data_IF_310269617774
#
_entry.id   IF_310269617774
#
_cell.length_a   1.000
_cell.length_b   1.000
_cell.length_c   1.000
_cell.angle_alpha   90.00
_cell.angle_beta   90.00
_cell.angle_gamma   90.00
#
_symmetry.space_group_name_H-M   'P 1'
#
loop_
_entity.id
_entity.type
_entity.pdbx_description
1 polymer ?
#
# COMPACT_ATOMS: atom_id res chain seq x y z
N UNK A 1 26.83 9.12 -10.87
CA UNK A 1 25.87 9.12 -9.83
C UNK A 1 25.34 7.84 -10.43
N UNK A 2 25.50 6.20 -9.92
CA UNK A 2 24.71 5.11 -10.14
C UNK A 2 22.93 5.53 -9.67
N UNK A 3 22.21 5.65 -11.11
CA UNK A 3 21.07 5.08 -10.29
C UNK A 3 20.62 4.00 -10.07
N UNK A 4 20.62 3.90 -8.71
CA UNK A 4 20.65 2.13 -8.01
C UNK A 4 18.98 1.40 -9.02
N UNK A 5 19.06 0.40 -9.23
CA UNK A 5 17.96 -0.06 -9.87
C UNK A 5 16.92 -0.55 -8.94
N UNK A 6 16.39 -0.27 -7.99
CA UNK A 6 15.69 -0.05 -7.24
C UNK A 6 14.42 0.74 -7.21
N UNK A 7 15.76 2.00 -7.39
CA UNK A 7 14.72 3.67 -7.40
C UNK A 7 14.15 3.31 -8.97
N UNK A 8 14.68 2.70 -10.02
CA UNK A 8 14.12 2.27 -11.51
C UNK A 8 12.89 1.56 -11.67
N UNK A 9 13.19 0.95 -11.02
CA UNK A 9 11.82 -0.17 -11.43
C UNK A 9 10.22 0.33 -9.90
N UNK A 10 11.10 0.57 -8.79
CA UNK A 10 9.30 0.94 -7.99
C UNK A 10 9.56 2.57 -7.96
N UNK A 11 9.47 3.09 -9.07
CA UNK A 11 8.94 4.66 -9.31
C UNK A 11 8.04 4.19 -10.06
N UNK A 12 8.16 3.45 -11.51
CA UNK A 12 6.90 3.43 -12.39
C UNK A 12 6.00 2.54 -11.44
N UNK A 13 6.01 1.91 -10.92
CA UNK A 13 5.08 0.91 -9.89
C UNK A 13 4.55 1.56 -8.99
N UNK A 14 5.13 2.67 -8.57
CA UNK A 14 4.40 3.60 -7.42
C UNK A 14 3.35 4.53 -8.26
N UNK A 15 3.74 5.25 -9.63
CA UNK A 15 2.51 5.70 -9.77
C UNK A 15 1.84 4.96 -10.38
N UNK A 16 1.73 3.55 -11.13
CA UNK A 16 0.67 2.77 -11.95
C UNK A 16 0.13 2.47 -10.67
N UNK A 17 0.47 1.95 -9.21
CA UNK A 17 -0.07 2.11 -7.85
C UNK A 17 -1.01 3.63 -7.56
N UNK A 18 -0.32 4.28 -7.27
CA UNK A 18 -1.23 6.00 -7.16
C UNK A 18 -2.36 6.11 -7.62
N UNK A 19 -1.96 5.78 -8.89
CA UNK A 19 -3.06 5.88 -10.09
C UNK A 19 -4.41 4.92 -9.65
N UNK A 20 -4.13 3.94 -9.25
CA UNK A 20 -5.15 3.01 -8.80
C UNK A 20 -6.43 3.06 -7.92
N UNK A 21 -5.14 3.57 -6.77
CA UNK A 21 -5.44 4.14 -5.10
C UNK A 21 -6.27 5.08 -5.18
N UNK A 22 -5.64 6.32 -6.25
CA UNK A 22 -7.16 7.24 -6.13
C UNK A 22 -8.26 6.92 -7.59
N UNK A 23 -8.09 6.09 -8.34
CA UNK A 23 -9.20 5.43 -9.11
C UNK A 23 -10.43 5.29 -7.90
N UNK A 24 -9.78 4.03 -6.87
CA UNK A 24 -10.95 3.51 -5.89
C UNK A 24 -11.33 4.75 -4.92
N UNK A 25 -10.47 6.01 -4.52
CA UNK A 25 -10.80 6.88 -3.75
C UNK A 25 -12.03 7.46 -4.46
N UNK A 26 -11.78 8.33 -5.92
CA UNK A 26 -12.76 8.25 -6.72
C UNK A 26 -13.88 7.95 -6.26
N UNK A 27 -14.25 6.65 -6.70
CA UNK A 27 -15.61 5.39 -7.07
C UNK A 27 -15.67 5.20 -5.35
N UNK A 28 -14.91 5.46 -4.30
CA UNK A 28 -15.55 5.73 -2.84
C UNK A 28 -16.50 6.98 -2.72
N UNK A 29 -15.82 8.31 -3.05
CA UNK A 29 -16.29 9.47 -2.96
C UNK A 29 -17.76 9.67 -4.15
N UNK A 30 -18.14 9.07 -5.13
CA UNK A 30 -19.21 8.71 -5.79
C UNK A 30 -19.96 7.72 -4.79
N UNK A 31 -19.79 6.49 -4.42
CA UNK A 31 -20.59 5.43 -4.10
C UNK A 31 -20.47 5.81 -2.77
N UNK A 32 -19.90 5.80 -1.74
CA UNK A 32 -19.64 5.90 -0.39
C UNK A 32 -20.13 4.16 0.21
N UNK A 33 -18.84 3.60 -0.68
CA UNK A 33 -19.00 1.94 -0.60
C UNK A 33 -17.60 1.99 0.07
N UNK A 34 -18.31 0.88 1.45
CA UNK A 34 -16.84 0.71 2.27
C UNK A 34 -15.46 -0.08 1.46
N UNK A 35 -16.03 -0.57 0.49
CA UNK A 35 -15.10 -2.06 -0.33
C UNK A 35 -14.09 -1.39 -0.97
N UNK A 36 -15.08 0.23 -1.44
CA UNK A 36 -13.89 0.99 -2.21
C UNK A 36 -12.89 1.89 -0.88
N UNK A 37 -13.38 2.17 -0.73
CA UNK A 37 -12.27 2.74 0.36
C UNK A 37 -11.31 2.44 1.47
N UNK A 38 -11.95 0.94 1.23
CA UNK A 38 -10.29 -0.22 1.99
C UNK A 38 -9.73 -0.58 0.22
N UNK A 39 -9.97 -1.27 -0.57
CA UNK A 39 -8.94 -0.75 -1.85
C UNK A 39 -8.49 0.39 -1.94
N UNK A 40 -9.05 1.76 -1.58
CA UNK A 40 -7.78 3.27 -2.11
C UNK A 40 -7.28 3.15 -1.43
N UNK A 41 -7.55 2.47 0.12
CA UNK A 41 -6.48 2.68 1.95
C UNK A 41 -5.34 1.83 1.00
N UNK A 42 -5.42 0.41 0.72
CA UNK A 42 -4.74 -0.33 0.66
C UNK A 42 -3.94 -0.07 -0.20
N UNK A 43 -3.77 0.39 -1.32
CA UNK A 43 -3.32 0.85 -2.56
C UNK A 43 -2.80 2.21 -2.09
N UNK A 44 -3.33 2.55 -1.70
CA UNK A 44 -2.21 3.85 -1.07
C UNK A 44 -0.91 3.43 -0.22
N UNK A 45 -1.31 2.29 1.07
CA UNK A 45 -0.18 1.83 1.62
C UNK A 45 0.66 1.29 0.76
N UNK A 46 0.17 0.67 -0.41
CA UNK A 46 1.46 0.01 -1.03
C UNK A 46 2.21 0.86 -2.15
N UNK A 47 1.36 2.45 -2.38
CA UNK A 47 2.12 3.02 -2.85
C UNK A 47 3.20 3.93 -2.33
N UNK A 48 2.78 4.08 -0.99
CA UNK A 48 3.91 4.85 -0.02
C UNK A 48 5.26 3.53 -0.02
N UNK A 49 4.82 2.07 -0.09
CA UNK A 49 5.90 1.40 0.05
C UNK A 49 6.63 1.72 -0.80
N UNK A 50 6.06 1.61 -2.43
CA UNK A 50 7.43 1.54 -3.49
C UNK A 50 7.69 3.07 -3.50
N UNK A 51 7.52 4.13 -3.12
CA UNK A 51 7.49 5.29 -2.83
C UNK A 51 8.70 5.04 -1.76
N UNK A 52 8.96 4.78 -0.94
CA UNK A 52 9.83 4.47 0.54
C UNK A 52 11.35 3.60 -0.19
N UNK A 53 10.92 2.77 -1.28
CA UNK A 53 12.10 2.19 -1.91
C UNK A 53 12.78 2.89 -3.27
N UNK A 54 11.82 4.23 -3.66
CA UNK A 54 12.50 4.89 -4.65
C UNK A 54 13.17 5.97 -4.13
N UNK A 55 13.10 6.15 -2.74
CA UNK A 55 13.50 7.26 -1.84
C UNK A 55 14.96 6.51 -1.04
N UNK A 56 14.84 5.37 -1.00
CA UNK A 56 15.72 4.37 -0.46
C UNK A 56 17.25 4.15 -1.17
N UNK A 57 16.55 4.13 -2.68
CA UNK A 57 17.69 4.43 -3.80
C UNK A 57 18.19 5.71 -4.29
N UNK A 58 17.35 6.78 -3.88
CA UNK A 58 17.89 7.78 -5.03
C UNK A 58 18.48 8.67 -3.81
N UNK A 59 17.91 9.06 -2.25
CA UNK A 59 18.28 9.86 -1.57
C UNK A 59 19.30 8.89 -0.51
N UNK A 60 18.98 7.39 0.20
CA UNK A 60 19.39 7.50 1.66
C UNK A 60 20.16 6.20 0.76
N UNK A 61 21.18 6.14 -0.28
CA UNK A 61 22.26 5.11 -0.06
C UNK A 61 23.15 4.73 0.51
N UNK A 62 23.00 5.22 2.14
CA UNK A 62 23.60 5.05 2.91
C UNK A 62 22.81 3.62 3.42
N UNK A 63 23.98 2.38 4.22
CA UNK A 63 23.24 1.31 4.84
C UNK A 63 21.84 1.07 5.89
N UNK A 64 22.30 2.73 7.01
CA UNK A 64 20.91 2.66 7.84
C UNK A 64 20.12 3.69 7.41
N UNK A 65 20.16 4.26 6.05
CA UNK A 65 18.97 4.82 5.50
C UNK A 65 18.17 3.63 4.88
N UNK A 66 18.64 2.64 3.99
CA UNK A 66 17.79 1.77 3.29
C UNK A 66 17.35 0.59 4.33
N UNK A 67 18.23 0.41 5.38
CA UNK A 67 17.45 -0.13 6.82
C UNK A 67 15.61 0.31 7.62
N UNK A 68 16.09 1.64 7.44
CA UNK A 68 15.24 2.43 8.06
C UNK A 68 13.98 2.58 7.11
N UNK A 69 13.99 3.09 5.65
CA UNK A 69 12.97 2.48 4.86
C UNK A 69 12.67 1.25 4.51
N UNK A 70 13.63 0.43 5.09
CA UNK A 70 12.90 -1.18 5.26
C UNK A 70 11.75 -1.29 6.45
N UNK A 71 12.17 -0.59 7.48
CA UNK A 71 10.70 -0.50 8.29
C UNK A 71 9.61 -0.22 7.93
N UNK A 72 9.99 0.97 7.56
CA UNK A 72 9.05 2.05 7.44
C UNK A 72 7.93 1.60 6.26
N UNK A 73 8.42 0.33 5.29
CA UNK A 73 7.93 -0.33 3.70
C UNK A 73 7.51 -1.35 4.87
N UNK A 74 8.05 -1.83 5.50
CA UNK A 74 7.26 -3.45 6.34
C UNK A 74 6.30 -2.82 7.29
N UNK A 75 6.09 -2.00 7.85
CA UNK A 75 4.77 -1.46 8.77
C UNK A 75 3.73 -1.27 7.26
N UNK A 76 4.07 -0.48 6.45
CA UNK A 76 2.82 -0.15 5.10
C UNK A 76 2.57 -1.44 4.57
N UNK A 77 2.87 -2.32 4.32
CA UNK A 77 3.22 -3.58 3.58
C UNK A 77 2.28 -4.52 4.67
N UNK A 78 2.29 -4.67 5.97
CA UNK A 78 1.78 -5.01 7.08
C UNK A 78 0.25 -4.61 6.51
N UNK A 79 -0.12 -3.16 6.90
CA UNK A 79 -1.18 -2.30 7.03
C UNK A 79 -2.17 -2.65 5.66
N UNK A 80 -1.59 -3.07 4.42
CA UNK A 80 -2.02 -3.40 3.39
C UNK A 80 -2.52 -4.95 3.21
N UNK A 81 -1.33 -5.65 3.45
CA UNK A 81 -2.23 -7.01 3.91
C UNK A 81 -3.56 -7.19 5.00
N UNK A 82 -3.34 -6.11 5.54
CA UNK A 82 -4.65 -6.28 6.81
C UNK A 82 -5.75 -6.20 6.39
N UNK A 83 -5.92 -5.19 4.71
CA UNK A 83 -6.68 -4.69 4.15
C UNK A 83 -7.32 -5.61 3.10
N UNK A 84 -6.14 -6.09 2.67
CA UNK A 84 -6.89 -7.12 1.98
C UNK A 84 -7.37 -8.25 2.39
N UNK A 85 -6.97 -8.97 3.48
CA UNK A 85 -7.36 -9.88 4.52
C UNK A 85 -8.71 -9.78 4.92
N UNK A 86 -8.87 -8.94 5.45
CA UNK A 86 -10.28 -8.37 5.38
C UNK A 86 -11.10 -8.49 4.45
N UNK A 87 -10.91 -7.96 2.96
CA UNK A 87 -11.55 -7.92 2.12
C UNK A 87 -11.69 -9.72 1.78
N UNK A 88 -10.84 -10.75 1.71
CA UNK A 88 -10.95 -11.58 0.65
C UNK A 88 -11.86 -12.52 2.05
N UNK A 89 -12.14 -12.37 3.42
CA UNK A 89 -12.57 -12.98 4.39
C UNK A 89 -14.09 -12.29 4.29
N UNK A 90 -14.01 -11.17 3.68
CA UNK A 90 -15.40 -10.35 3.88
C UNK A 90 -15.90 -11.39 2.40
N UNK A 91 -15.53 -10.93 1.14
CA UNK A 91 -16.39 -11.84 -0.04
C UNK A 91 -16.75 -13.21 0.16
N UNK A 92 -15.49 -13.89 0.67
CA UNK A 92 -15.90 -15.09 1.13
C UNK A 92 -16.69 -16.07 2.33
N UNK A 93 -17.04 -14.92 3.36
CA UNK A 93 -17.77 -15.00 4.49
C UNK A 93 -18.90 -14.06 4.57
N UNK A 94 -19.65 -13.31 4.08
CA UNK A 94 -20.47 -12.18 3.90
C UNK A 94 -21.48 -11.94 4.92
N UNK A 95 -21.05 -13.53 5.58
CA UNK A 95 -22.20 -12.97 6.65
C UNK A 95 -21.42 -13.06 8.22
N UNK A 96 -20.19 -13.47 8.03
CA UNK A 96 -19.44 -12.74 8.98
C UNK A 96 -18.67 -11.52 8.80
N UNK A 97 -18.40 -10.68 10.03
CA UNK A 97 -17.98 -9.77 10.21
C UNK A 97 -16.63 -10.16 10.49
N UNK A 98 -15.59 -9.46 9.92
CA UNK A 98 -13.82 -9.69 10.25
C UNK A 98 -13.99 -9.54 11.45
N UNK A 99 -14.88 -8.34 12.32
CA UNK A 99 -14.61 -7.75 13.55
C UNK A 99 -15.62 -8.65 14.77
N UNK A 100 -16.11 -10.11 14.29
CA UNK A 100 -16.98 -10.78 15.16
C UNK A 100 -15.96 -11.32 16.54
N UNK A 101 -14.60 -11.18 16.55
CA UNK A 101 -13.79 -12.16 17.26
C UNK A 101 -13.01 -10.37 18.02
N UNK A 102 -13.39 -9.24 17.84
CA UNK A 102 -13.15 -8.22 18.51
C UNK A 102 -14.08 -7.34 19.29
N UNK A 103 -15.26 -8.46 19.28
CA UNK A 103 -16.52 -7.67 19.92
C UNK A 103 -16.48 -8.37 21.12
#
# INVERSE_FOLDING_TARGET
MTIPFTSVVYFPVALAIGFISFRFYNEWKETETRDNLIYALAFTALTIVCSTGVLAGTIFSSKEGIVLMLVVSSIFVAIANGFYSYLFLYYRFPRISPWLGFT
#
